data_IF_211556592354
#
_entry.id   IF_211556592354
#
_cell.length_a   1.000
_cell.length_b   1.000
_cell.length_c   1.000
_cell.angle_alpha   90.00
_cell.angle_beta   90.00
_cell.angle_gamma   90.00
#
_symmetry.space_group_name_H-M   'P 1'
#
loop_
_entity.id
_entity.type
_entity.pdbx_description
1 polymer ?
2 non-polymer ?
3 water ?
#
# COMPACT_ATOMS: atom_id res chain seq x y z
N UNK A 3 -7.66 -26.87 -21.65
CA UNK A 3 -7.10 -25.85 -20.78
C UNK A 3 -7.51 -24.46 -21.27
N UNK A 4 -8.70 -24.03 -20.83
CA UNK A 4 -9.26 -22.71 -21.12
C UNK A 4 -8.70 -21.61 -20.21
N UNK A 5 -7.61 -21.89 -19.48
CA UNK A 5 -6.85 -20.91 -18.69
C UNK A 5 -5.36 -21.25 -18.74
N UNK A 6 -4.81 -21.44 -19.94
CA UNK A 6 -3.40 -21.76 -20.11
C UNK A 6 -2.55 -20.49 -20.02
N UNK A 7 -1.22 -20.68 -19.94
CA UNK A 7 -0.33 -19.55 -19.65
C UNK A 7 -0.64 -18.34 -20.50
N UNK A 8 -1.04 -18.56 -21.75
CA UNK A 8 -1.22 -17.46 -22.68
C UNK A 8 -2.55 -16.74 -22.45
N UNK A 9 -3.61 -17.48 -22.08
CA UNK A 9 -4.98 -16.96 -22.15
C UNK A 9 -5.62 -16.68 -20.80
N UNK A 10 -5.10 -17.22 -19.71
CA UNK A 10 -5.76 -17.09 -18.41
C UNK A 10 -6.13 -15.64 -18.14
N UNK A 11 -5.18 -14.73 -18.33
CA UNK A 11 -5.41 -13.34 -17.98
C UNK A 11 -6.48 -12.71 -18.86
N UNK A 12 -6.44 -12.92 -20.17
CA UNK A 12 -7.48 -12.37 -21.03
C UNK A 12 -8.85 -12.83 -20.56
N UNK A 13 -8.95 -14.03 -19.97
CA UNK A 13 -10.20 -14.55 -19.43
C UNK A 13 -10.79 -13.62 -18.36
N UNK A 14 -9.96 -13.14 -17.43
CA UNK A 14 -10.44 -12.20 -16.42
C UNK A 14 -10.80 -10.82 -16.97
N UNK A 15 -10.49 -10.53 -18.22
CA UNK A 15 -10.61 -9.16 -18.69
C UNK A 15 -12.04 -8.67 -18.54
N UNK A 16 -13.02 -9.54 -18.73
CA UNK A 16 -14.40 -9.14 -18.58
C UNK A 16 -14.74 -8.71 -17.17
N UNK A 17 -13.99 -9.18 -16.16
CA UNK A 17 -14.23 -8.81 -14.77
C UNK A 17 -13.37 -7.65 -14.28
N UNK A 18 -12.64 -6.97 -15.17
CA UNK A 18 -11.65 -6.00 -14.72
C UNK A 18 -12.25 -4.86 -13.92
N UNK A 19 -13.35 -4.27 -14.40
CA UNK A 19 -13.90 -3.11 -13.73
C UNK A 19 -14.35 -3.48 -12.32
N UNK A 20 -14.98 -4.66 -12.18
CA UNK A 20 -15.41 -5.10 -10.87
C UNK A 20 -14.24 -5.43 -9.95
N UNK A 21 -13.21 -6.12 -10.48
CA UNK A 21 -12.05 -6.36 -9.66
C UNK A 21 -11.45 -5.05 -9.18
N UNK A 22 -11.29 -4.08 -10.08
CA UNK A 22 -10.63 -2.82 -9.70
C UNK A 22 -11.49 -1.97 -8.79
N UNK A 23 -12.80 -2.23 -8.71
CA UNK A 23 -13.69 -1.52 -7.80
C UNK A 23 -13.74 -2.13 -6.41
N UNK A 24 -13.56 -3.45 -6.30
CA UNK A 24 -13.77 -4.11 -5.03
C UNK A 24 -12.48 -4.23 -4.25
N UNK A 25 -11.38 -4.52 -4.92
CA UNK A 25 -10.13 -4.87 -4.26
C UNK A 25 -9.44 -3.63 -3.71
N UNK A 26 -9.07 -3.69 -2.43
CA UNK A 26 -8.17 -2.73 -1.80
C UNK A 26 -6.79 -3.35 -1.91
N UNK A 27 -5.90 -2.84 -2.75
CA UNK A 27 -4.71 -3.62 -3.10
C UNK A 27 -3.81 -3.86 -1.92
N UNK A 28 -3.82 -2.96 -0.93
CA UNK A 28 -2.96 -3.18 0.22
C UNK A 28 -3.38 -4.37 1.07
N UNK A 29 -4.61 -4.87 0.91
CA UNK A 29 -5.00 -6.07 1.63
C UNK A 29 -4.39 -7.34 1.04
N UNK A 30 -4.00 -7.36 -0.24
CA UNK A 30 -3.49 -8.58 -0.87
C UNK A 30 -2.06 -8.47 -1.39
N UNK A 31 -1.44 -7.28 -1.47
CA UNK A 31 -0.04 -7.25 -1.93
C UNK A 31 0.88 -7.99 -0.97
N UNK A 32 0.69 -7.95 0.36
CA UNK A 32 1.51 -8.80 1.23
C UNK A 32 1.47 -10.27 0.86
N UNK A 33 0.27 -10.84 0.73
CA UNK A 33 0.11 -12.20 0.22
C UNK A 33 0.88 -12.41 -1.08
N UNK A 34 0.59 -11.57 -2.08
CA UNK A 34 1.15 -11.81 -3.42
C UNK A 34 2.67 -11.76 -3.40
N UNK A 35 3.23 -10.89 -2.58
CA UNK A 35 4.67 -10.89 -2.36
C UNK A 35 5.12 -12.20 -1.75
N UNK A 36 4.34 -12.76 -0.83
CA UNK A 36 4.76 -14.04 -0.26
C UNK A 36 4.61 -15.17 -1.28
N UNK A 37 3.67 -15.03 -2.22
CA UNK A 37 3.59 -15.97 -3.34
C UNK A 37 4.74 -15.82 -4.33
N UNK A 38 5.60 -14.81 -4.16
CA UNK A 38 6.74 -14.57 -5.04
C UNK A 38 6.33 -14.16 -6.46
N UNK A 39 5.16 -13.54 -6.64
CA UNK A 39 4.77 -12.96 -7.92
C UNK A 39 4.80 -11.45 -7.91
N UNK A 40 5.12 -10.84 -6.77
CA UNK A 40 5.31 -9.39 -6.62
C UNK A 40 6.66 -9.14 -5.97
N UNK A 41 7.50 -8.33 -6.62
CA UNK A 41 8.73 -7.95 -5.94
C UNK A 41 8.56 -6.61 -5.22
N UNK A 42 9.45 -6.30 -4.28
CA UNK A 42 9.27 -5.09 -3.46
C UNK A 42 9.08 -3.82 -4.26
N UNK A 43 9.86 -3.61 -5.32
CA UNK A 43 9.60 -2.49 -6.21
C UNK A 43 8.13 -2.47 -6.64
N UNK A 44 7.69 -3.55 -7.30
CA UNK A 44 6.30 -3.66 -7.75
C UNK A 44 5.31 -3.16 -6.69
N UNK A 45 5.49 -3.59 -5.44
CA UNK A 45 4.53 -3.25 -4.40
C UNK A 45 4.58 -1.76 -4.07
N UNK A 46 5.78 -1.18 -4.11
CA UNK A 46 5.88 0.26 -3.90
C UNK A 46 5.10 1.00 -4.98
N UNK A 47 5.22 0.53 -6.22
CA UNK A 47 4.50 1.13 -7.33
C UNK A 47 3.00 1.09 -7.11
N UNK A 48 2.49 -0.06 -6.73
CA UNK A 48 1.06 -0.17 -6.52
C UNK A 48 0.59 0.74 -5.39
N UNK A 49 1.33 0.79 -4.29
CA UNK A 49 0.82 1.43 -3.09
C UNK A 49 1.08 2.92 -3.05
N UNK A 50 1.98 3.42 -3.89
CA UNK A 50 2.37 4.83 -3.91
C UNK A 50 1.19 5.72 -4.27
N UNK A 51 1.31 7.00 -3.88
CA UNK A 51 0.23 7.97 -3.94
C UNK A 51 0.70 9.19 -4.72
N UNK A 52 0.52 9.19 -6.04
CA UNK A 52 0.97 10.34 -6.83
C UNK A 52 0.10 11.58 -6.65
N UNK A 53 -1.12 11.44 -6.09
CA UNK A 53 -1.98 12.58 -5.81
C UNK A 53 -1.66 13.21 -4.45
N UNK A 54 -1.21 14.46 -4.47
CA UNK A 54 -0.86 15.16 -3.25
C UNK A 54 -1.98 15.13 -2.22
N UNK A 55 -3.22 15.45 -2.63
CA UNK A 55 -4.30 15.54 -1.65
C UNK A 55 -4.47 14.22 -0.92
N UNK A 56 -4.37 13.11 -1.64
CA UNK A 56 -4.50 11.79 -1.03
C UNK A 56 -3.29 11.51 -0.13
N UNK A 57 -2.09 11.73 -0.66
CA UNK A 57 -0.88 11.46 0.09
C UNK A 57 -0.83 12.28 1.37
N UNK A 58 -1.23 13.57 1.30
CA UNK A 58 -1.27 14.37 2.52
C UNK A 58 -2.17 13.76 3.56
N UNK A 59 -3.38 13.35 3.16
CA UNK A 59 -4.27 12.80 4.14
C UNK A 59 -3.64 11.60 4.83
N UNK A 60 -2.98 10.73 4.07
CA UNK A 60 -2.48 9.46 4.62
C UNK A 60 -1.35 9.71 5.60
N UNK A 61 -0.47 10.68 5.29
CA UNK A 61 0.63 11.00 6.18
C UNK A 61 0.08 11.58 7.45
N UNK A 62 -0.96 12.44 7.34
CA UNK A 62 -1.57 13.00 8.53
C UNK A 62 -2.16 11.92 9.41
N UNK A 63 -2.84 10.95 8.81
CA UNK A 63 -3.37 9.82 9.57
C UNK A 63 -2.22 9.07 10.24
N UNK A 64 -1.12 8.88 9.48
CA UNK A 64 0.04 8.17 10.01
C UNK A 64 0.67 8.95 11.16
N UNK A 65 0.81 10.27 11.02
CA UNK A 65 1.31 11.06 12.13
C UNK A 65 0.42 10.92 13.37
N UNK A 66 -0.90 10.90 13.20
CA UNK A 66 -1.76 10.86 14.41
C UNK A 66 -1.60 9.52 15.14
N UNK A 67 -1.60 8.43 14.39
CA UNK A 67 -1.28 7.10 14.94
C UNK A 67 0.05 7.12 15.68
N UNK A 68 1.10 7.65 15.04
CA UNK A 68 2.43 7.61 15.65
C UNK A 68 2.49 8.43 16.93
N UNK A 69 1.82 9.59 16.93
CA UNK A 69 1.79 10.43 18.12
C UNK A 69 1.20 9.66 19.30
N UNK A 70 0.17 8.84 19.06
CA UNK A 70 -0.43 8.05 20.13
C UNK A 70 0.54 7.05 20.73
N UNK A 71 1.68 6.78 20.10
CA UNK A 71 2.69 5.94 20.72
C UNK A 71 3.73 6.75 21.48
N UNK A 72 3.65 8.07 21.48
CA UNK A 72 4.55 8.83 22.33
C UNK A 72 5.98 8.87 21.81
N UNK A 73 6.91 8.91 22.75
CA UNK A 73 8.31 9.15 22.37
C UNK A 73 8.87 8.02 21.52
N UNK A 74 8.40 6.78 21.73
CA UNK A 74 8.89 5.68 20.91
C UNK A 74 8.51 5.87 19.44
N UNK A 75 7.30 6.33 19.17
CA UNK A 75 6.91 6.61 17.79
C UNK A 75 7.67 7.77 17.20
N UNK A 76 7.95 8.78 18.01
CA UNK A 76 8.73 9.93 17.56
C UNK A 76 10.12 9.50 17.11
N UNK A 77 10.83 8.73 17.94
CA UNK A 77 12.15 8.22 17.60
C UNK A 77 12.13 7.37 16.34
N UNK A 78 11.15 6.46 16.22
CA UNK A 78 11.05 5.63 15.03
C UNK A 78 10.75 6.45 13.79
N UNK A 79 9.82 7.39 13.91
CA UNK A 79 9.52 8.24 12.76
C UNK A 79 10.78 8.98 12.30
N UNK A 80 11.51 9.59 13.25
CA UNK A 80 12.68 10.34 12.88
C UNK A 80 13.71 9.44 12.22
N UNK A 81 13.92 8.22 12.73
CA UNK A 81 14.82 7.29 12.07
C UNK A 81 14.37 7.01 10.65
N UNK A 82 13.05 6.91 10.43
CA UNK A 82 12.61 6.57 9.10
C UNK A 82 12.85 7.71 8.12
N UNK A 83 12.86 8.95 8.60
CA UNK A 83 13.20 10.10 7.76
C UNK A 83 14.69 10.11 7.46
N UNK A 84 15.50 9.89 8.49
CA UNK A 84 16.95 9.85 8.31
C UNK A 84 17.33 8.89 7.19
N UNK A 85 16.68 7.72 7.15
CA UNK A 85 16.96 6.74 6.13
C UNK A 85 16.37 7.10 4.78
N UNK A 86 15.07 7.43 4.74
CA UNK A 86 14.32 7.49 3.48
C UNK A 86 13.98 8.90 3.02
N UNK A 87 14.09 9.89 3.88
CA UNK A 87 13.82 11.29 3.52
C UNK A 87 14.88 12.16 4.20
N UNK A 88 16.16 11.96 3.84
CA UNK A 88 17.23 12.65 4.58
C UNK A 88 17.10 14.16 4.57
N UNK A 89 16.62 14.77 3.49
CA UNK A 89 16.55 16.23 3.47
C UNK A 89 15.45 16.72 4.39
N UNK A 90 14.39 15.94 4.51
CA UNK A 90 13.34 16.28 5.44
C UNK A 90 13.80 16.02 6.87
N UNK A 91 14.62 15.01 7.08
CA UNK A 91 15.21 14.79 8.39
C UNK A 91 16.05 15.99 8.81
N UNK A 92 16.90 16.47 7.91
CA UNK A 92 17.68 17.67 8.20
C UNK A 92 16.79 18.83 8.58
N UNK A 93 15.74 19.05 7.78
CA UNK A 93 14.86 20.20 7.97
C UNK A 93 14.28 20.20 9.38
N UNK A 94 13.71 19.07 9.82
CA UNK A 94 13.01 19.09 11.10
C UNK A 94 13.95 19.04 12.27
N UNK A 95 15.20 18.64 12.06
CA UNK A 95 16.20 18.66 13.11
C UNK A 95 17.05 19.92 13.09
N UNK A 96 16.76 20.87 12.20
CA UNK A 96 17.41 22.18 12.19
C UNK A 96 18.71 22.27 11.43
N UNK A 97 19.09 21.22 10.72
CA UNK A 97 20.44 21.11 10.16
C UNK A 97 20.50 21.52 8.67
N UNK B 9 6.12 16.05 24.55
CA UNK B 9 6.42 17.40 24.05
C UNK B 9 7.21 17.34 22.73
N UNK B 10 7.78 16.17 22.45
CA UNK B 10 8.55 16.03 21.21
C UNK B 10 7.65 16.12 19.98
N UNK B 11 6.45 15.57 20.06
CA UNK B 11 5.55 15.67 18.91
C UNK B 11 5.02 17.10 18.73
N UNK B 12 4.66 17.77 19.83
CA UNK B 12 4.18 19.15 19.70
C UNK B 12 5.19 20.03 18.98
N UNK B 13 6.47 19.68 19.09
CA UNK B 13 7.54 20.33 18.34
C UNK B 13 7.23 20.19 16.85
N UNK B 14 7.25 18.96 16.35
CA UNK B 14 7.14 18.72 14.92
C UNK B 14 5.87 19.30 14.29
N UNK B 15 4.88 19.68 15.09
CA UNK B 15 3.62 20.16 14.51
C UNK B 15 3.88 21.28 13.52
N UNK B 16 4.87 22.13 13.80
CA UNK B 16 5.19 23.23 12.91
C UNK B 16 5.59 22.80 11.51
N UNK B 17 6.09 21.57 11.37
CA UNK B 17 6.47 21.01 10.08
C UNK B 17 5.43 20.05 9.49
N UNK B 18 4.23 19.98 10.07
CA UNK B 18 3.26 18.97 9.65
C UNK B 18 2.95 19.08 8.16
N UNK B 19 2.69 20.28 7.65
CA UNK B 19 2.33 20.37 6.24
C UNK B 19 3.50 19.97 5.34
N UNK B 20 4.73 20.25 5.73
CA UNK B 20 5.84 19.82 4.90
C UNK B 20 5.96 18.31 4.91
N UNK B 21 5.91 17.72 6.11
CA UNK B 21 5.95 16.28 6.20
C UNK B 21 4.84 15.66 5.35
N UNK B 22 3.59 16.16 5.46
CA UNK B 22 2.48 15.46 4.80
C UNK B 22 2.52 15.66 3.29
N UNK B 23 3.30 16.63 2.85
CA UNK B 23 3.45 16.99 1.45
C UNK B 23 4.52 16.18 0.76
N UNK B 24 5.56 15.77 1.49
CA UNK B 24 6.71 15.13 0.87
C UNK B 24 6.65 13.62 0.98
N UNK B 25 6.18 13.11 2.10
CA UNK B 25 6.36 11.69 2.41
C UNK B 25 5.36 10.85 1.62
N UNK B 26 5.84 9.77 1.01
CA UNK B 26 4.95 8.74 0.46
C UNK B 26 4.88 7.66 1.54
N UNK B 27 3.76 7.49 2.23
CA UNK B 27 3.80 6.70 3.46
C UNK B 27 4.22 5.26 3.24
N UNK B 28 3.93 4.66 2.08
CA UNK B 28 4.27 3.25 1.88
C UNK B 28 5.78 3.04 1.85
N UNK B 29 6.52 4.12 1.70
CA UNK B 29 7.98 4.05 1.74
C UNK B 29 8.51 3.81 3.15
N UNK B 30 7.79 4.25 4.19
CA UNK B 30 8.27 4.14 5.56
C UNK B 30 7.39 3.28 6.47
N UNK B 31 6.15 2.91 6.09
CA UNK B 31 5.38 2.05 6.99
C UNK B 31 6.03 0.69 7.25
N UNK B 32 6.76 0.06 6.31
CA UNK B 32 7.40 -1.21 6.64
C UNK B 32 8.43 -1.06 7.74
N UNK B 33 9.25 -0.02 7.68
CA UNK B 33 10.15 0.30 8.77
C UNK B 33 9.38 0.55 10.08
N UNK B 34 8.35 1.39 10.06
CA UNK B 34 7.64 1.71 11.31
C UNK B 34 6.97 0.48 11.90
N UNK B 35 6.43 -0.39 11.05
CA UNK B 35 5.87 -1.64 11.52
C UNK B 35 6.93 -2.48 12.21
N UNK B 36 8.16 -2.48 11.68
CA UNK B 36 9.21 -3.32 12.28
C UNK B 36 9.63 -2.73 13.61
N UNK B 37 9.51 -1.42 13.77
CA UNK B 37 9.72 -0.77 15.06
C UNK B 37 8.59 -1.02 16.02
N UNK B 38 7.51 -1.66 15.58
CA UNK B 38 6.43 -2.06 16.47
C UNK B 38 5.66 -0.85 16.96
N UNK B 39 5.68 0.24 16.18
CA UNK B 39 4.83 1.39 16.47
C UNK B 39 3.64 1.47 15.53
N UNK B 40 3.50 0.51 14.61
CA UNK B 40 2.36 0.42 13.72
C UNK B 40 1.87 -1.02 13.72
N UNK B 41 0.67 -1.21 14.19
CA UNK B 41 0.06 -2.53 14.17
C UNK B 41 -0.65 -2.72 12.84
N UNK B 42 -1.07 -3.94 12.52
CA UNK B 42 -1.66 -4.16 11.20
C UNK B 42 -2.92 -3.33 10.96
N UNK B 43 -3.72 -3.08 12.00
CA UNK B 43 -4.87 -2.21 11.83
C UNK B 43 -4.42 -0.80 11.48
N UNK B 44 -3.27 -0.39 12.04
CA UNK B 44 -2.70 0.93 11.72
C UNK B 44 -2.30 1.01 10.26
N UNK B 45 -1.50 0.03 9.78
CA UNK B 45 -0.99 0.10 8.42
C UNK B 45 -2.13 0.04 7.41
N UNK B 46 -3.22 -0.65 7.77
CA UNK B 46 -4.39 -0.70 6.91
C UNK B 46 -5.01 0.67 6.71
N UNK B 47 -5.27 1.40 7.81
CA UNK B 47 -5.91 2.70 7.69
C UNK B 47 -5.03 3.64 6.89
N UNK B 48 -3.71 3.59 7.11
CA UNK B 48 -2.83 4.47 6.36
C UNK B 48 -2.86 4.13 4.89
N UNK B 49 -2.82 2.85 4.54
CA UNK B 49 -2.54 2.48 3.17
C UNK B 49 -3.78 2.24 2.35
N UNK B 50 -4.94 2.08 2.98
CA UNK B 50 -6.15 1.79 2.22
C UNK B 50 -6.54 2.99 1.35
N UNK B 51 -7.39 2.71 0.37
CA UNK B 51 -7.83 3.69 -0.63
C UNK B 51 -9.34 3.75 -0.56
N UNK B 52 -9.91 4.61 0.29
CA UNK B 52 -11.37 4.80 0.27
C UNK B 52 -11.87 5.56 -0.96
N UNK B 53 -10.99 6.23 -1.73
CA UNK B 53 -11.43 6.88 -2.97
C UNK B 53 -11.45 5.85 -4.09
N UNK B 54 -12.65 5.58 -4.62
CA UNK B 54 -12.82 4.58 -5.67
C UNK B 54 -11.97 4.89 -6.88
N UNK B 55 -11.89 6.16 -7.26
CA UNK B 55 -11.12 6.51 -8.46
C UNK B 55 -9.66 6.08 -8.30
N UNK B 56 -9.09 6.38 -7.14
CA UNK B 56 -7.69 6.05 -6.87
C UNK B 56 -7.53 4.55 -6.74
N UNK B 57 -8.43 3.91 -6.02
CA UNK B 57 -8.29 2.48 -5.82
C UNK B 57 -8.36 1.73 -7.13
N UNK B 58 -9.26 2.13 -8.03
CA UNK B 58 -9.37 1.48 -9.33
C UNK B 58 -8.06 1.56 -10.08
N UNK B 59 -7.45 2.75 -10.11
CA UNK B 59 -6.17 2.92 -10.76
C UNK B 59 -5.15 1.93 -10.20
N UNK B 60 -5.03 1.87 -8.87
CA UNK B 60 -3.98 1.07 -8.26
C UNK B 60 -4.22 -0.41 -8.53
N UNK B 61 -5.47 -0.87 -8.45
CA UNK B 61 -5.72 -2.28 -8.76
C UNK B 61 -5.38 -2.56 -10.20
N UNK B 62 -5.67 -1.60 -11.09
CA UNK B 62 -5.31 -1.77 -12.47
C UNK B 62 -3.80 -1.94 -12.66
N UNK B 63 -3.00 -1.14 -11.92
CA UNK B 63 -1.56 -1.26 -12.01
C UNK B 63 -1.11 -2.60 -11.48
N UNK B 64 -1.71 -3.02 -10.36
CA UNK B 64 -1.41 -4.35 -9.79
C UNK B 64 -1.69 -5.46 -10.81
N UNK B 65 -2.86 -5.42 -11.43
CA UNK B 65 -3.20 -6.42 -12.44
C UNK B 65 -2.18 -6.42 -13.56
N UNK B 66 -1.74 -5.23 -13.94
CA UNK B 66 -0.80 -5.11 -15.04
C UNK B 66 0.51 -5.76 -14.69
N UNK B 67 0.94 -5.57 -13.45
CA UNK B 67 2.18 -6.19 -13.03
C UNK B 67 2.02 -7.71 -13.00
N UNK B 68 0.92 -8.21 -12.41
CA UNK B 68 0.72 -9.65 -12.32
C UNK B 68 0.62 -10.30 -13.69
N UNK B 69 -0.01 -9.63 -14.66
CA UNK B 69 -0.16 -10.22 -15.97
C UNK B 69 1.19 -10.49 -16.62
N UNK B 70 2.17 -9.64 -16.33
CA UNK B 70 3.49 -9.83 -16.89
C UNK B 70 4.17 -11.09 -16.33
N UNK B 71 3.70 -11.63 -15.23
CA UNK B 71 4.19 -12.90 -14.69
C UNK B 71 3.49 -14.09 -15.28
N UNK B 72 2.47 -13.88 -16.12
CA UNK B 72 1.85 -15.00 -16.79
C UNK B 72 1.00 -15.83 -15.85
N UNK B 73 0.99 -17.14 -16.09
CA UNK B 73 0.04 -18.00 -15.38
C UNK B 73 0.33 -18.02 -13.88
N UNK B 74 1.59 -17.88 -13.49
CA UNK B 74 1.93 -17.86 -12.07
C UNK B 74 1.21 -16.76 -11.32
N UNK B 75 1.25 -15.53 -11.85
CA UNK B 75 0.56 -14.42 -11.21
C UNK B 75 -0.93 -14.60 -11.21
N UNK B 76 -1.46 -15.25 -12.23
CA UNK B 76 -2.89 -15.48 -12.31
C UNK B 76 -3.33 -16.40 -11.16
N UNK B 77 -2.66 -17.52 -11.01
CA UNK B 77 -2.99 -18.45 -9.95
C UNK B 77 -2.82 -17.80 -8.59
N UNK B 78 -1.67 -17.16 -8.35
CA UNK B 78 -1.48 -16.48 -7.07
C UNK B 78 -2.56 -15.43 -6.81
N UNK B 79 -2.96 -14.72 -7.86
CA UNK B 79 -4.02 -13.72 -7.70
C UNK B 79 -5.34 -14.37 -7.28
N UNK B 80 -5.74 -15.44 -7.96
CA UNK B 80 -6.94 -16.17 -7.57
C UNK B 80 -6.85 -16.64 -6.13
N UNK B 81 -5.70 -17.18 -5.73
CA UNK B 81 -5.53 -17.58 -4.33
C UNK B 81 -5.86 -16.41 -3.42
N UNK B 82 -5.31 -15.25 -3.73
CA UNK B 82 -5.50 -14.11 -2.84
C UNK B 82 -6.97 -13.75 -2.74
N UNK B 83 -7.71 -13.87 -3.83
CA UNK B 83 -9.13 -13.54 -3.76
C UNK B 83 -9.87 -14.56 -2.91
N UNK B 84 -9.53 -15.84 -3.05
CA UNK B 84 -10.22 -16.85 -2.26
C UNK B 84 -10.00 -16.61 -0.78
N UNK B 85 -8.87 -16.02 -0.42
CA UNK B 85 -8.57 -15.75 0.98
C UNK B 85 -9.26 -14.48 1.43
N UNK B 86 -9.14 -13.42 0.62
CA UNK B 86 -9.45 -12.08 1.07
C UNK B 86 -10.73 -11.51 0.49
N UNK B 87 -11.19 -12.00 -0.65
CA UNK B 87 -12.40 -11.50 -1.31
C UNK B 87 -13.23 -12.68 -1.80
N UNK B 88 -13.72 -13.49 -0.88
CA UNK B 88 -14.33 -14.77 -1.27
C UNK B 88 -15.52 -14.61 -2.20
N UNK B 89 -16.35 -13.59 -2.04
CA UNK B 89 -17.49 -13.48 -2.95
C UNK B 89 -17.03 -13.09 -4.33
N UNK B 90 -16.00 -12.26 -4.41
CA UNK B 90 -15.40 -11.90 -5.69
C UNK B 90 -14.80 -13.11 -6.36
N UNK B 91 -14.08 -13.90 -5.57
CA UNK B 91 -13.48 -15.11 -6.08
C UNK B 91 -14.54 -16.00 -6.73
N UNK B 92 -15.62 -16.27 -6.03
CA UNK B 92 -16.66 -17.08 -6.64
C UNK B 92 -17.21 -16.42 -7.91
N UNK B 93 -17.35 -15.11 -7.89
CA UNK B 93 -17.92 -14.44 -9.05
C UNK B 93 -17.04 -14.64 -10.27
N UNK B 94 -15.73 -14.39 -10.14
CA UNK B 94 -14.91 -14.41 -11.34
C UNK B 94 -14.54 -15.83 -11.72
N UNK B 95 -14.71 -16.80 -10.84
CA UNK B 95 -14.44 -18.20 -11.13
C UNK B 95 -15.72 -19.01 -11.34
N UNK B 96 -16.88 -18.39 -11.23
CA UNK B 96 -18.12 -19.02 -11.65
C UNK B 96 -18.72 -20.00 -10.68
N UNK B 97 -18.51 -19.80 -9.38
CA UNK B 97 -19.15 -20.64 -8.36
C UNK B 97 -20.30 -19.87 -7.70
X LIG C 1 9.82 12.83 23.61
#
# INVERSE_FOLDING_TARGET
>A
GSDYENDDECWSVLEGFRVTLTSVIDPSRITPYLRQCKVLNPDDEEQVLSDPNLVIRKRKVGVLLDILQRTGHKGYVAFLESLELYYPQLYKKVTGK
>B
GSDYENDDECWSVLEGFRVTLTSVIDPSRITPYLRQCKVLNPDDEEQVLSDPNLVIRKRKVGVLLDILQRTGHKGYVAFLESLELYYPQLYKKVTGK
>C hetero
1 ZN ZN
#
